data_IF_273971958550
#
_entry.id   IF_273971958550
#
_cell.length_a   1.000
_cell.length_b   1.000
_cell.length_c   1.000
_cell.angle_alpha   90.00
_cell.angle_beta   90.00
_cell.angle_gamma   90.00
#
_symmetry.space_group_name_H-M   'P 1'
#
loop_
_entity.id
_entity.type
_entity.pdbx_description
1 polymer ?
#
# COMPACT_ATOMS: atom_id res chain seq x y z
N UNK A 1 -52.47 -29.61 -24.00
CA UNK A 1 -51.65 -29.42 -22.68
C UNK A 1 -50.73 -30.39 -22.74
N UNK A 2 -49.47 -30.41 -23.21
CA UNK A 2 -48.30 -30.89 -23.21
C UNK A 2 -47.55 -29.81 -23.47
N UNK A 3 -47.59 -28.75 -23.27
CA UNK A 3 -46.53 -27.74 -24.03
C UNK A 3 -46.25 -26.59 -22.47
N UNK A 4 -47.53 -26.54 -21.57
CA UNK A 4 -47.48 -26.05 -20.18
C UNK A 4 -45.98 -25.89 -19.46
N UNK A 5 -44.94 -26.94 -19.30
CA UNK A 5 -44.06 -27.09 -18.78
C UNK A 5 -42.71 -26.51 -19.63
N UNK A 6 -43.00 -26.74 -20.52
CA UNK A 6 -41.96 -25.85 -21.67
C UNK A 6 -42.05 -23.95 -21.51
N UNK A 7 -43.34 -23.78 -21.38
CA UNK A 7 -43.33 -22.13 -20.91
C UNK A 7 -42.59 -21.71 -19.35
N UNK A 8 -42.63 -22.65 -18.62
CA UNK A 8 -42.84 -22.80 -17.12
C UNK A 8 -40.89 -22.48 -16.58
N UNK A 9 -40.41 -23.18 -18.27
CA UNK A 9 -38.57 -23.44 -17.76
C UNK A 9 -38.05 -22.30 -18.89
N UNK A 10 -38.84 -21.37 -19.33
CA UNK A 10 -38.25 -20.03 -20.13
C UNK A 10 -38.27 -18.63 -18.95
N UNK A 11 -39.00 -19.07 -18.57
CA UNK A 11 -39.14 -17.61 -17.35
C UNK A 11 -38.10 -17.97 -16.30
N UNK A 12 -37.25 -18.84 -16.34
CA UNK A 12 -36.64 -18.66 -14.84
C UNK A 12 -35.17 -17.84 -15.35
N UNK A 13 -35.05 -17.70 -16.53
CA UNK A 13 -33.60 -17.20 -16.98
C UNK A 13 -33.70 -15.58 -17.05
N UNK A 14 -34.58 -15.00 -16.48
CA UNK A 14 -34.31 -13.08 -16.49
C UNK A 14 -33.93 -13.52 -14.82
N UNK A 15 -32.62 -13.93 -15.30
CA UNK A 15 -31.66 -13.27 -13.53
C UNK A 15 -31.74 -12.10 -13.51
N UNK A 16 -32.15 -10.73 -12.32
CA UNK A 16 -31.74 -9.76 -12.59
C UNK A 16 -30.17 -9.61 -11.99
N UNK A 17 -29.50 -9.24 -12.84
CA UNK A 17 -27.80 -8.85 -13.19
C UNK A 17 -28.00 -7.66 -12.13
N UNK A 18 -28.81 -6.61 -11.98
CA UNK A 18 -28.49 -5.45 -10.80
C UNK A 18 -28.84 -6.13 -9.43
N UNK A 19 -29.13 -6.97 -9.07
CA UNK A 19 -29.54 -8.11 -7.52
C UNK A 19 -28.06 -8.59 -7.18
N UNK A 20 -26.79 -8.34 -7.97
CA UNK A 20 -25.37 -9.06 -7.79
C UNK A 20 -24.67 -7.87 -7.88
N UNK A 21 -25.04 -6.73 -8.10
CA UNK A 21 -23.93 -5.32 -8.32
C UNK A 21 -24.55 -4.29 -7.24
N UNK A 22 -23.97 -5.34 -5.87
CA UNK A 22 -24.27 -4.11 -4.37
C UNK A 22 -22.92 -3.58 -4.61
N UNK A 23 -22.97 -2.63 -4.95
CA UNK A 23 -22.41 -1.21 -4.53
C UNK A 23 -22.32 -0.70 -3.08
N UNK A 24 -21.11 -1.19 -2.35
CA UNK A 24 -21.38 -0.81 -0.70
C UNK A 24 -21.75 1.08 -0.54
N UNK A 25 -22.54 0.71 -0.03
CA UNK A 25 -23.25 2.13 -0.44
C UNK A 25 -22.82 3.51 0.58
N UNK A 26 -21.87 2.41 1.56
CA UNK A 26 -20.77 3.08 3.22
C UNK A 26 -19.05 2.98 2.61
N UNK A 27 -18.57 2.44 1.27
CA UNK A 27 -17.29 2.17 0.76
C UNK A 27 -17.04 3.19 -0.20
N UNK A 28 -16.21 3.92 -0.21
CA UNK A 28 -15.40 4.42 -0.92
C UNK A 28 -14.97 3.45 -2.41
N UNK A 29 -15.86 3.45 -3.40
CA UNK A 29 -15.11 2.30 -4.50
C UNK A 29 -14.35 2.94 -5.10
N UNK A 30 -13.13 2.45 -5.21
CA UNK A 30 -11.93 2.58 -6.09
C UNK A 30 -12.36 3.66 -7.49
N UNK A 31 -13.32 3.10 -8.21
CA UNK A 31 -13.97 3.09 -9.78
C UNK A 31 -14.71 4.54 -9.33
N UNK A 32 -15.20 4.95 -8.08
CA UNK A 32 -16.06 6.32 -8.09
C UNK A 32 -15.26 7.25 -7.49
N UNK A 33 -14.15 6.76 -6.59
CA UNK A 33 -13.03 8.10 -6.03
C UNK A 33 -12.64 9.14 -7.26
N UNK A 34 -11.54 8.49 -8.29
CA UNK A 34 -11.36 9.10 -8.68
C UNK A 34 -11.88 10.66 -10.06
N UNK A 35 -12.70 10.95 -9.65
CA UNK A 35 -13.37 11.61 -10.90
C UNK A 35 -13.14 12.94 -11.04
N UNK A 36 -12.60 13.95 -10.39
CA UNK A 36 -12.50 14.89 -10.27
C UNK A 36 -11.17 15.76 -9.34
N UNK A 37 -10.20 16.89 -10.10
CA UNK A 37 -9.01 17.61 -9.03
C UNK A 37 -8.99 16.79 -7.78
N UNK A 38 -9.59 17.68 -7.23
CA UNK A 38 -10.28 17.44 -5.86
C UNK A 38 -9.73 16.24 -5.37
N UNK A 39 -10.12 15.14 -5.97
CA UNK A 39 -10.10 13.76 -5.41
C UNK A 39 -9.02 13.06 -5.53
N UNK A 40 -8.16 13.47 -6.51
CA UNK A 40 -6.77 13.65 -6.83
C UNK A 40 -5.62 14.25 -5.69
N UNK A 41 -6.30 15.20 -5.29
CA UNK A 41 -5.27 15.84 -4.51
C UNK A 41 -5.35 15.59 -3.01
N UNK A 42 -6.56 15.00 -2.75
CA UNK A 42 -6.87 14.04 -1.70
C UNK A 42 -6.71 12.90 -1.20
N UNK A 43 -6.09 12.34 -2.58
CA UNK A 43 -5.15 10.82 -2.79
C UNK A 43 -3.50 11.32 -2.64
N UNK A 44 -3.12 11.89 -2.93
CA UNK A 44 -1.68 12.81 -2.60
C UNK A 44 -1.67 13.20 -1.23
N UNK A 45 -2.51 14.02 -0.60
CA UNK A 45 -2.55 13.72 0.51
C UNK A 45 -2.97 12.84 1.82
N UNK A 46 -3.43 11.75 1.30
CA UNK A 46 -3.67 10.41 1.57
C UNK A 46 -2.49 10.04 1.83
N UNK A 47 -1.57 10.04 0.55
CA UNK A 47 -0.25 9.73 0.49
C UNK A 47 0.81 10.05 1.11
N UNK A 48 0.70 11.29 1.41
CA UNK A 48 1.81 12.06 2.31
C UNK A 48 1.35 11.91 3.83
N UNK A 49 0.09 11.14 4.31
CA UNK A 49 -0.06 10.85 5.87
C UNK A 49 0.42 9.39 5.69
N UNK A 50 1.30 9.02 4.92
CA UNK A 50 1.45 7.35 4.94
C UNK A 50 2.74 7.62 5.22
N UNK A 51 3.62 8.51 5.26
CA UNK A 51 5.22 9.00 6.02
C UNK A 51 5.12 9.10 7.35
N UNK A 52 3.65 9.43 7.85
CA UNK A 52 4.07 9.48 9.54
C UNK A 52 4.33 8.42 10.15
N UNK A 53 3.59 7.23 9.99
CA UNK A 53 3.95 6.13 10.97
C UNK A 53 5.26 5.48 10.15
N UNK A 54 5.76 6.02 9.00
CA UNK A 54 7.11 5.72 8.26
C UNK A 54 7.90 6.26 9.19
N UNK A 55 8.36 7.01 9.85
CA UNK A 55 9.10 8.18 10.39
C UNK A 55 9.82 7.52 11.76
N UNK A 56 8.30 6.75 12.45
CA UNK A 56 8.72 6.85 13.80
C UNK A 56 9.58 4.96 13.49
N UNK A 57 8.82 3.91 12.95
CA UNK A 57 9.93 2.87 12.01
C UNK A 57 11.39 3.39 11.67
N UNK A 58 11.36 4.11 10.89
CA UNK A 58 13.05 4.60 10.66
C UNK A 58 13.97 4.86 11.70
N UNK A 59 13.33 5.78 12.83
CA UNK A 59 14.12 5.72 13.90
C UNK A 59 14.60 4.83 14.57
N UNK A 60 13.47 3.78 15.39
CA UNK A 60 14.04 2.82 15.84
C UNK A 60 15.01 1.69 14.78
N UNK A 61 14.43 1.86 13.40
CA UNK A 61 15.98 0.58 12.36
C UNK A 61 16.93 1.39 12.45
N UNK A 62 17.33 2.58 12.37
CA UNK A 62 18.37 3.48 11.59
C UNK A 62 19.07 3.91 13.09
N UNK A 63 18.60 4.22 14.22
CA UNK A 63 19.04 5.09 15.54
C UNK A 63 19.79 3.78 16.30
N UNK A 64 18.51 3.04 16.71
CA UNK A 64 18.83 1.81 17.77
C UNK A 64 19.61 1.01 17.49
N UNK A 65 19.69 0.62 15.88
CA UNK A 65 21.12 -0.46 15.29
C UNK A 65 21.88 0.16 14.89
N UNK A 66 22.69 1.26 15.63
CA UNK A 66 23.92 2.24 15.60
C UNK A 66 24.25 2.74 17.14
N UNK A 67 25.18 3.14 17.36
CA UNK A 67 25.73 3.86 18.36
C UNK A 67 25.44 5.01 19.02
N UNK A 68 24.61 5.76 18.10
CA UNK A 68 23.70 6.88 18.91
C UNK A 68 22.34 6.90 19.80
N UNK A 69 21.86 5.63 19.59
CA UNK A 69 20.89 6.08 20.96
C UNK A 69 21.00 4.48 21.12
N UNK A 70 20.65 4.16 22.52
CA UNK A 70 20.26 2.93 23.45
C UNK A 70 19.15 2.97 24.20
N UNK A 71 18.20 1.76 24.04
CA UNK A 71 17.30 1.36 24.74
C UNK A 71 17.08 1.17 26.23
N UNK A 72 16.39 2.36 27.06
CA UNK A 72 16.39 1.73 28.67
C UNK A 72 15.66 0.63 28.79
N UNK A 73 16.14 -0.48 28.98
CA UNK A 73 15.77 -1.81 29.66
C UNK A 73 15.13 -2.06 30.23
N UNK A 74 14.07 -0.82 31.03
CA UNK A 74 13.35 -1.50 32.42
C UNK A 74 11.97 -1.82 31.77
N UNK A 75 11.63 -1.03 30.36
CA UNK A 75 10.18 -1.70 30.12
C UNK A 75 10.46 -2.24 28.87
N UNK A 76 11.86 -2.79 28.26
CA UNK A 76 11.41 -2.81 26.76
C UNK A 76 10.96 -4.02 25.90
N UNK A 77 9.91 -4.01 24.78
CA UNK A 77 9.76 -5.12 23.99
C UNK A 77 11.04 -5.69 23.22
N UNK A 78 10.68 -7.00 23.41
CA UNK A 78 11.97 -7.63 22.75
C UNK A 78 11.67 -7.33 21.27
N UNK A 79 11.04 -6.96 20.80
CA UNK A 79 11.23 -6.50 19.42
C UNK A 79 11.94 -5.06 19.04
N UNK A 80 12.61 -4.35 20.09
CA UNK A 80 12.67 -3.23 20.25
C UNK A 80 14.24 -3.35 20.13
N UNK A 81 14.90 -4.24 21.38
CA UNK A 81 15.84 -4.18 21.64
C UNK A 81 16.14 -5.22 20.84
N UNK A 82 15.80 -6.04 20.05
CA UNK A 82 16.72 -6.78 18.73
C UNK A 82 17.55 -5.45 17.54
N UNK A 83 17.26 -4.82 18.17
CA UNK A 83 17.72 -3.61 17.40
C UNK A 83 19.00 -3.11 17.60
N UNK A 84 18.99 -2.87 19.35
CA UNK A 84 20.05 -2.36 20.12
C UNK A 84 21.09 -3.45 19.99
N UNK A 85 20.66 -5.08 20.24
CA UNK A 85 21.65 -6.36 20.47
C UNK A 85 22.14 -6.57 18.94
N UNK A 86 21.78 -6.01 17.79
CA UNK A 86 21.88 -6.30 16.63
C UNK A 86 21.15 -8.03 16.48
N UNK A 87 20.44 -8.79 17.35
CA UNK A 87 20.04 -9.67 17.01
C UNK A 87 18.67 -9.46 16.93
N UNK A 88 18.56 -8.97 15.14
CA UNK A 88 17.20 -9.45 14.40
C UNK A 88 16.69 -10.25 14.06
N UNK A 89 15.33 -10.46 14.74
CA UNK A 89 14.59 -11.69 13.77
C UNK A 89 13.64 -11.70 12.09
N UNK A 90 13.85 -12.28 11.47
CA UNK A 90 13.22 -11.90 9.74
C UNK A 90 11.91 -11.76 10.48
N UNK A 91 11.38 -12.22 11.51
CA UNK A 91 9.25 -12.08 12.27
C UNK A 91 9.88 -10.68 13.15
N UNK A 92 10.43 -9.73 12.87
CA UNK A 92 10.44 -9.09 14.10
C UNK A 92 9.19 -7.72 13.49
N UNK A 93 8.04 -7.86 14.23
CA UNK A 93 7.41 -6.67 14.26
C UNK A 93 7.19 -5.80 13.20
N UNK A 94 8.48 -4.94 13.63
CA UNK A 94 8.86 -3.36 13.77
C UNK A 94 9.21 -3.25 11.77
N UNK A 95 9.91 -4.74 11.71
CA UNK A 95 10.58 -4.87 10.44
C UNK A 95 9.57 -5.19 9.60
N UNK A 96 8.57 -5.68 9.70
CA UNK A 96 7.45 -6.73 8.64
C UNK A 96 6.35 -5.18 8.47
N UNK A 97 6.14 -4.47 9.26
CA UNK A 97 5.41 -3.26 9.51
C UNK A 97 5.86 -2.03 8.76
N UNK A 98 7.46 -2.34 8.94
CA UNK A 98 8.07 -1.40 7.99
C UNK A 98 8.08 -1.58 6.55
N UNK A 99 8.38 -3.12 6.35
CA UNK A 99 7.92 -3.29 5.17
C UNK A 99 6.83 -2.91 4.39
N UNK A 100 5.63 -3.06 5.08
CA UNK A 100 4.37 -3.44 4.75
C UNK A 100 3.78 -1.98 4.52
N UNK A 101 4.16 -1.51 5.20
CA UNK A 101 4.22 0.48 5.06
C UNK A 101 4.47 0.77 4.00
N UNK A 102 5.72 0.80 3.69
CA UNK A 102 6.59 1.09 2.29
C UNK A 102 6.56 0.57 0.82
N UNK A 103 5.49 -0.67 0.76
CA UNK A 103 5.54 -1.17 0.00
C UNK A 103 3.68 -0.68 -0.78
N UNK A 104 2.85 -0.48 0.74
CA UNK A 104 1.80 -0.22 0.80
C UNK A 104 2.08 1.60 -0.12
N UNK A 105 2.59 2.49 0.37
CA UNK A 105 3.09 3.79 -0.07
C UNK A 105 3.39 3.32 -1.58
N UNK A 106 4.26 2.22 -1.88
CA UNK A 106 4.64 2.58 -3.32
C UNK A 106 2.83 1.87 -4.28
N UNK A 107 2.57 1.32 -3.68
CA UNK A 107 1.30 0.95 -4.51
C UNK A 107 0.07 1.97 -4.57
N UNK A 108 -0.01 3.16 -3.47
CA UNK A 108 -0.73 3.89 -3.72
C UNK A 108 -0.49 4.55 -4.59
N UNK A 109 1.14 5.33 -4.67
CA UNK A 109 1.43 5.90 -5.71
C UNK A 109 1.36 5.55 -7.42
N UNK A 110 1.24 4.45 -7.29
CA UNK A 110 1.55 4.00 -8.53
C UNK A 110 -0.04 3.63 -9.06
N UNK A 111 -0.68 3.29 -8.10
CA UNK A 111 -2.40 3.78 -8.04
C UNK A 111 -3.03 4.57 -8.55
N UNK A 112 -2.41 6.32 -7.95
CA UNK A 112 -2.94 7.35 -8.37
C UNK A 112 -1.89 7.33 -10.00
N UNK A 113 -0.84 7.47 -9.99
CA UNK A 113 -0.53 7.69 -11.52
C UNK A 113 -0.81 6.70 -12.17
N UNK A 114 -1.40 5.92 -12.37
CA UNK A 114 -2.08 4.99 -13.53
C UNK A 114 -3.36 6.16 -13.42
N UNK A 115 -3.78 6.42 -12.69
CA UNK A 115 -5.34 6.91 -12.68
C UNK A 115 -5.52 8.36 -13.58
N UNK A 116 -4.32 9.55 -13.08
CA UNK A 116 -4.05 10.21 -13.17
C UNK A 116 -3.31 10.83 -14.72
N UNK A 117 -3.19 9.44 -15.84
CA UNK A 117 -2.30 9.10 -16.66
C UNK A 117 -3.80 10.02 -17.84
N UNK A 118 -4.96 9.25 -17.21
CA UNK A 118 -6.40 9.77 -18.30
C UNK A 118 -6.95 11.04 -18.08
N UNK A 119 -6.49 11.56 -17.16
CA UNK A 119 -7.40 13.27 -16.34
C UNK A 119 -6.33 14.27 -17.40
N UNK A 120 -6.80 15.50 -17.33
CA UNK A 120 -6.08 16.22 -17.70
C UNK A 120 -6.25 17.46 -16.83
N UNK A 121 -5.75 17.81 -16.10
CA UNK A 121 -5.65 18.82 -14.90
C UNK A 121 -4.60 19.79 -14.98
N UNK A 122 -4.56 21.25 -14.74
CA UNK A 122 -3.80 21.76 -14.70
C UNK A 122 -2.12 21.64 -13.76
N UNK A 123 -2.59 21.14 -12.54
CA UNK A 123 -2.13 20.11 -11.53
C UNK A 123 -1.36 19.07 -11.40
N UNK A 124 -1.91 18.39 -12.50
CA UNK A 124 -1.38 16.80 -13.18
C UNK A 124 0.20 16.72 -13.10
N UNK A 125 0.64 17.93 -13.48
CA UNK A 125 2.40 17.56 -13.55
C UNK A 125 3.04 17.49 -12.07
N UNK A 126 2.42 18.17 -11.19
CA UNK A 126 3.05 18.74 -9.58
C UNK A 126 2.22 17.43 -8.96
N UNK A 127 1.25 17.00 -9.08
CA UNK A 127 0.85 15.90 -8.63
C UNK A 127 1.69 14.20 -8.86
N UNK A 128 1.91 14.66 -10.01
CA UNK A 128 2.68 13.43 -10.40
C UNK A 128 4.38 13.42 -10.17
N UNK A 129 4.76 14.61 -10.16
CA UNK A 129 6.04 15.08 -9.06
C UNK A 129 6.07 14.43 -7.80
N UNK A 130 4.96 14.82 -7.05
CA UNK A 130 4.92 14.22 -5.43
C UNK A 130 4.76 12.78 -5.65
N UNK A 131 3.68 12.17 -6.55
CA UNK A 131 3.37 10.84 -6.13
C UNK A 131 5.08 10.12 -6.66
N UNK A 132 5.95 10.41 -7.43
CA UNK A 132 7.48 10.12 -8.08
C UNK A 132 8.18 9.98 -6.66
N UNK A 133 8.38 11.10 -6.16
CA UNK A 133 8.69 11.32 -5.36
C UNK A 133 8.81 10.73 -4.39
N UNK A 134 7.59 10.80 -3.36
CA UNK A 134 7.58 9.43 -2.36
C UNK A 134 7.40 8.14 -2.41
N UNK A 135 7.19 7.92 -4.06
CA UNK A 135 7.57 6.19 -4.55
C UNK A 135 9.27 5.96 -4.06
N UNK A 136 10.00 7.10 -4.85
CA UNK A 136 11.43 7.29 -4.98
C UNK A 136 12.10 7.11 -3.19
N UNK A 137 11.37 7.97 -2.98
CA UNK A 137 11.70 7.75 -1.30
C UNK A 137 11.37 6.51 -0.94
N UNK A 138 10.37 6.19 -0.98
CA UNK A 138 10.23 4.72 -0.08
C UNK A 138 11.11 3.70 -0.43
N UNK A 139 11.34 3.25 -2.30
CA UNK A 139 12.59 2.42 -2.88
C UNK A 139 13.99 2.91 -2.07
N UNK A 140 13.77 3.67 -1.62
CA UNK A 140 15.70 4.54 -1.41
C UNK A 140 15.81 3.91 -0.07
N UNK A 141 14.64 4.00 0.36
CA UNK A 141 14.96 3.68 2.40
C UNK A 141 15.12 2.06 2.11
N UNK A 142 14.09 1.27 1.36
CA UNK A 142 13.97 0.06 1.74
C UNK A 142 15.37 -0.59 1.55
N UNK A 143 15.71 0.20 0.62
CA UNK A 143 17.57 -0.27 -0.49
C UNK A 143 18.35 0.18 1.21
N UNK A 144 18.39 0.93 1.32
CA UNK A 144 19.04 1.40 2.63
C UNK A 144 19.28 0.39 3.63
N UNK A 145 17.84 -0.20 4.25
CA UNK A 145 17.27 -0.82 5.51
C UNK A 145 17.36 -2.38 5.02
N UNK A 146 17.04 -3.09 3.87
CA UNK A 146 16.55 -4.23 3.44
C UNK A 146 17.40 -4.81 2.51
N UNK A 147 18.31 -4.39 1.78
CA UNK A 147 19.72 -4.52 0.81
C UNK A 147 19.34 -4.64 -0.75
N UNK A 148 17.77 -5.32 -0.78
CA UNK A 148 17.54 -6.36 -2.11
C UNK A 148 15.54 -5.83 -2.11
N UNK A 149 15.70 -4.73 -2.72
CA UNK A 149 14.36 -4.45 -3.02
C UNK A 149 13.74 -5.18 -4.45
N UNK A 150 13.05 -5.89 -5.06
CA UNK A 150 12.35 -5.76 -6.25
C UNK A 150 11.98 -4.74 -7.31
N UNK A 151 12.37 -3.85 -7.72
CA UNK A 151 11.61 -2.67 -8.65
C UNK A 151 10.75 -2.90 -9.57
N UNK A 152 9.86 -4.00 -9.06
CA UNK A 152 8.85 -3.85 -9.87
C UNK A 152 7.37 -3.14 -10.10
N UNK A 153 7.25 -2.13 -11.17
CA UNK A 153 6.92 -1.51 -11.13
C UNK A 153 4.75 -1.43 -10.98
N UNK A 154 4.65 -2.62 -10.93
CA UNK A 154 3.30 -3.35 -11.78
C UNK A 154 3.05 -4.50 -10.13
N UNK A 155 3.89 -4.84 -9.69
CA UNK A 155 3.19 -6.23 -8.73
C UNK A 155 3.83 -6.01 -7.86
N UNK A 156 3.09 -6.35 -6.19
CA UNK A 156 3.58 -6.19 -4.79
C UNK A 156 4.78 -7.19 -4.86
N UNK A 157 6.08 -7.22 -4.15
CA UNK A 157 7.66 -7.80 -4.53
C UNK A 157 7.64 -9.01 -3.80
N UNK A 158 7.31 -10.10 -4.38
CA UNK A 158 8.07 -11.09 -4.04
C UNK A 158 9.36 -11.25 -3.17
N UNK A 159 9.47 -11.15 -2.01
CA UNK A 159 11.49 -11.80 -1.60
C UNK A 159 11.73 -12.65 -1.93
N UNK A 160 12.71 -12.86 -3.08
CA UNK A 160 13.28 -14.07 -3.18
C UNK A 160 14.23 -14.06 -1.93
N UNK A 161 14.51 -15.12 -1.19
CA UNK A 161 15.01 -15.57 -0.74
C UNK A 161 16.47 -16.08 -1.29
N UNK A 162 17.57 -14.76 -0.95
CA UNK A 162 19.05 -14.88 -1.54
C UNK A 162 19.11 -16.76 -1.27
N UNK A 163 19.16 -17.75 -1.80
CA UNK A 163 20.12 -18.57 -1.25
C UNK A 163 20.99 -18.54 -1.51
N UNK A 164 21.95 -19.18 0.29
CA UNK A 164 22.91 -19.50 0.39
C UNK A 164 23.93 -20.10 -0.81
#
# INVERSE_FOLDING_TARGET
>A
MRYLPLLAISLSTMSCSDFLTLKPEYQMNELGFYQNESDFETAVVGLYSGLQSYGQNLIWMNELATDNAVFQLANAETAVTGFDYMNLSATNAYVSTYWSNSYGMISRANGILNRLSNFDFNSKAKMQGECKFIRALAYFQLVRTVRRCSCEPRRPPRCRRAGR
#
